data_IF_560890259788
#
_entry.id   IF_560890259788
#
_cell.length_a   1.000
_cell.length_b   1.000
_cell.length_c   1.000
_cell.angle_alpha   90.00
_cell.angle_beta   90.00
_cell.angle_gamma   90.00
#
_symmetry.space_group_name_H-M   'P 1'
#
loop_
_entity.id
_entity.type
_entity.pdbx_description
1 polymer ?
#
# COMPACT_ATOMS: atom_id res chain seq x y z
N UNK A 1 -12.13 -32.23 71.55
CA UNK A 1 -13.27 -32.26 70.55
C UNK A 1 -13.87 -31.33 70.00
N UNK A 2 -13.82 -31.30 68.10
CA UNK A 2 -14.54 -31.01 67.77
C UNK A 2 -15.28 -29.91 67.66
N UNK A 3 -15.17 -28.54 66.55
CA UNK A 3 -14.43 -28.94 64.77
C UNK A 3 -14.83 -27.87 64.38
N UNK A 4 -13.80 -27.84 63.43
CA UNK A 4 -13.55 -26.65 62.56
C UNK A 4 -14.63 -25.67 61.83
N UNK A 5 -14.56 -24.38 61.93
CA UNK A 5 -14.54 -22.84 61.33
C UNK A 5 -13.83 -23.47 59.55
N UNK A 6 -14.96 -23.08 58.91
CA UNK A 6 -14.72 -23.00 57.51
C UNK A 6 -15.57 -22.16 56.83
N UNK A 7 -15.73 -20.38 56.85
CA UNK A 7 -16.88 -19.47 56.70
C UNK A 7 -15.46 -18.81 55.26
N UNK A 8 -15.93 -19.12 54.33
CA UNK A 8 -15.57 -17.79 53.19
C UNK A 8 -14.06 -17.06 53.24
N UNK A 9 -13.89 -16.91 51.92
CA UNK A 9 -14.40 -15.56 50.89
C UNK A 9 -14.20 -15.83 49.42
N UNK A 10 -14.92 -15.06 48.84
CA UNK A 10 -14.91 -14.16 47.07
C UNK A 10 -13.32 -14.29 46.88
N UNK A 11 -13.17 -14.56 45.40
CA UNK A 11 -12.08 -13.67 44.73
C UNK A 11 -12.70 -14.07 43.25
N UNK A 12 -13.14 -13.37 42.71
CA UNK A 12 -12.68 -12.36 41.58
C UNK A 12 -12.60 -12.55 40.26
N UNK A 13 -13.46 -12.70 39.44
CA UNK A 13 -13.35 -12.09 37.95
C UNK A 13 -12.22 -11.66 37.40
N UNK A 14 -11.59 -13.11 36.74
CA UNK A 14 -10.90 -12.94 35.57
C UNK A 14 -11.50 -12.20 34.03
N UNK A 15 -11.65 -10.94 34.68
CA UNK A 15 -11.20 -9.74 33.14
C UNK A 15 -9.80 -10.29 32.32
N UNK A 16 -10.51 -11.14 31.40
CA UNK A 16 -9.03 -11.49 30.08
C UNK A 16 -9.09 -9.95 29.51
N UNK A 17 -8.98 -8.92 29.93
CA UNK A 17 -8.46 -7.91 28.93
C UNK A 17 -7.59 -8.70 27.59
N UNK A 18 -8.34 -8.93 26.05
CA UNK A 18 -7.85 -9.36 25.43
C UNK A 18 -7.50 -8.29 24.94
N UNK A 19 -6.04 -7.92 25.12
CA UNK A 19 -5.31 -6.05 24.61
C UNK A 19 -5.09 -6.88 23.00
N UNK A 20 -5.91 -5.81 21.87
CA UNK A 20 -5.38 -6.17 20.56
C UNK A 20 -4.74 -5.19 20.72
N UNK A 21 -3.44 -5.19 20.73
CA UNK A 21 -2.18 -4.14 20.42
C UNK A 21 -2.24 -3.92 19.20
N UNK A 22 -2.72 -3.76 18.11
CA UNK A 22 -2.77 -3.17 16.72
C UNK A 22 -2.65 -2.07 16.26
N UNK A 23 -1.78 -1.48 17.03
CA UNK A 23 -1.01 -0.22 16.67
C UNK A 23 -0.11 -0.40 15.44
N UNK A 24 -1.06 -0.35 14.10
CA UNK A 24 -0.32 -0.17 12.69
C UNK A 24 0.06 1.01 12.46
N UNK A 25 1.66 0.81 12.49
CA UNK A 25 2.20 2.43 11.94
C UNK A 25 1.67 2.51 10.56
N UNK A 26 0.82 3.58 10.45
CA UNK A 26 0.45 3.90 9.40
C UNK A 26 1.44 4.97 8.21
N UNK A 27 2.51 5.13 9.01
CA UNK A 27 3.30 5.48 8.47
C UNK A 27 4.97 4.52 8.10
N UNK A 28 4.63 3.34 7.86
CA UNK A 28 5.03 2.24 7.19
C UNK A 28 6.47 1.90 7.95
N UNK A 29 7.83 0.86 8.16
CA UNK A 29 9.00 1.09 8.23
C UNK A 29 9.88 2.07 7.31
N UNK A 30 10.71 2.93 8.19
CA UNK A 30 11.80 3.33 7.49
C UNK A 30 12.25 2.49 6.46
N UNK A 31 12.77 1.58 6.35
CA UNK A 31 13.79 0.49 5.76
C UNK A 31 13.18 -0.85 4.70
N UNK A 32 11.86 -0.14 4.52
CA UNK A 32 10.77 -0.41 3.55
C UNK A 32 10.19 0.66 3.04
N UNK A 33 9.82 0.42 1.74
CA UNK A 33 8.98 1.27 1.01
C UNK A 33 7.42 0.46 0.29
N UNK A 34 6.65 1.08 0.92
CA UNK A 34 5.15 0.09 0.23
C UNK A 34 4.22 1.04 -0.70
N UNK A 35 3.48 0.44 -1.79
CA UNK A 35 3.18 0.54 -2.39
C UNK A 35 1.21 0.37 -1.82
N UNK A 36 -0.11 1.09 -2.08
CA UNK A 36 -1.18 0.13 -1.85
C UNK A 36 -1.64 -0.73 -2.34
N UNK A 37 -0.88 -0.59 -3.85
CA UNK A 37 -1.14 -1.63 -4.81
C UNK A 37 0.14 -2.14 -5.45
N UNK A 38 0.50 -2.90 -5.50
CA UNK A 38 1.81 -3.49 -6.43
C UNK A 38 1.34 -4.13 -8.41
N UNK A 39 0.42 -4.17 -8.21
CA UNK A 39 -0.15 -4.50 -9.34
C UNK A 39 -1.63 -4.34 -9.90
N UNK A 40 -1.30 -3.85 -11.13
CA UNK A 40 -2.82 -3.41 -11.60
C UNK A 40 -3.02 -4.17 -13.00
N UNK A 41 -4.19 -4.72 -13.02
CA UNK A 41 -5.22 -5.00 -14.31
C UNK A 41 -6.02 -4.06 -15.13
N UNK A 42 -5.85 -3.33 -16.19
CA UNK A 42 -6.87 -2.82 -17.34
C UNK A 42 -6.75 -3.15 -18.37
N UNK A 43 -8.43 -2.80 -18.59
CA UNK A 43 -8.88 -3.05 -20.16
C UNK A 43 -9.46 -4.87 -20.02
N UNK A 44 -8.87 -5.07 -21.45
CA UNK A 44 -9.33 -6.44 -21.85
C UNK A 44 -8.32 -6.79 -22.71
N UNK A 45 -7.84 -8.42 -23.02
CA UNK A 45 -7.06 -8.80 -24.17
C UNK A 45 -7.06 -8.39 -25.33
N UNK A 46 -8.53 -7.90 -25.54
CA UNK A 46 -8.72 -7.85 -27.56
C UNK A 46 -9.01 -6.32 -27.34
N UNK A 47 -8.17 -5.49 -26.16
CA UNK A 47 -8.89 -3.74 -26.32
C UNK A 47 -7.48 -2.69 -25.63
N UNK A 48 -6.84 -2.30 -25.95
CA UNK A 48 -6.34 -1.32 -25.38
C UNK A 48 -7.15 -0.43 -24.47
N UNK A 49 -6.91 -0.10 -22.90
CA UNK A 49 -7.66 0.69 -21.89
C UNK A 49 -7.05 2.18 -22.51
N UNK A 50 -8.24 3.07 -21.99
CA UNK A 50 -7.99 4.34 -22.24
C UNK A 50 -8.96 5.04 -21.67
N UNK A 51 -8.24 5.92 -20.58
CA UNK A 51 -9.00 6.41 -19.60
C UNK A 51 -8.20 7.06 -17.89
N UNK A 52 -9.33 7.00 -17.19
CA UNK A 52 -8.40 7.11 -15.61
C UNK A 52 -7.77 5.38 -15.31
N UNK A 53 -7.29 5.76 -14.49
CA UNK A 53 -6.39 4.11 -13.72
C UNK A 53 -6.71 4.45 -12.14
N UNK A 54 -5.63 3.55 -11.65
CA UNK A 54 -6.33 3.51 -10.02
C UNK A 54 -5.27 4.83 -9.58
N UNK A 55 -5.59 5.47 -7.94
CA UNK A 55 -4.62 6.18 -7.04
C UNK A 55 -3.77 5.17 -6.55
N UNK A 56 -3.20 5.34 -6.25
CA UNK A 56 -1.72 4.39 -5.69
C UNK A 56 -0.57 5.37 -4.36
N UNK A 57 -1.19 4.94 -3.18
CA UNK A 57 -0.48 5.29 -2.01
C UNK A 57 0.36 4.63 -2.08
N UNK A 58 1.76 5.70 -1.51
CA UNK A 58 3.19 5.44 -0.91
C UNK A 58 2.88 5.26 0.25
N UNK A 59 4.13 4.38 1.15
CA UNK A 59 3.79 4.64 2.39
C UNK A 59 5.39 3.56 2.72
N UNK A 60 5.97 3.89 3.91
CA UNK A 60 7.30 3.81 4.86
C UNK A 60 8.64 4.63 3.59
N UNK A 61 9.52 4.00 4.05
CA UNK A 61 11.12 5.03 2.98
C UNK A 61 10.89 5.52 3.49
N UNK A 62 11.85 7.08 2.87
CA UNK A 62 12.50 8.23 3.27
C UNK A 62 11.90 9.00 1.58
N UNK A 63 10.78 9.67 2.10
CA UNK A 63 10.07 10.83 1.33
C UNK A 63 11.50 12.06 0.70
N UNK A 64 11.01 13.27 -0.44
CA UNK A 64 10.26 12.53 -1.37
C UNK A 64 10.48 11.00 -2.08
N UNK A 65 9.48 10.89 -3.43
CA UNK A 65 9.17 9.45 -3.51
C UNK A 65 9.35 10.52 -5.16
N UNK A 66 10.20 9.79 -6.18
CA UNK A 66 10.27 10.15 -7.58
C UNK A 66 9.98 9.00 -8.31
N UNK A 67 8.90 9.47 -9.33
CA UNK A 67 8.32 8.10 -10.15
C UNK A 67 8.56 8.77 -11.24
N UNK A 68 8.38 7.77 -11.91
CA UNK A 68 9.22 7.13 -13.15
C UNK A 68 8.47 5.95 -13.99
N UNK A 69 7.68 6.96 -15.08
CA UNK A 69 6.89 5.76 -16.70
C UNK A 69 7.74 5.19 -17.29
N UNK A 70 7.81 3.85 -17.54
CA UNK A 70 8.67 3.21 -18.67
C UNK A 70 7.78 3.28 -19.91
N UNK A 71 6.58 4.20 -19.73
CA UNK A 71 5.84 3.95 -21.12
C UNK A 71 5.26 5.39 -20.98
N UNK A 72 6.15 6.66 -21.36
CA UNK A 72 5.41 7.95 -21.92
C UNK A 72 4.41 8.00 -22.84
N UNK A 73 4.29 6.87 -23.59
CA UNK A 73 3.25 7.31 -24.77
C UNK A 73 2.34 6.85 -24.36
N UNK A 74 1.95 5.94 -23.43
CA UNK A 74 0.76 5.34 -23.47
C UNK A 74 0.28 5.48 -21.75
N UNK A 75 1.21 6.09 -21.18
CA UNK A 75 0.71 6.52 -20.04
C UNK A 75 1.11 7.80 -19.24
N UNK A 76 0.25 8.32 -18.45
CA UNK A 76 0.87 9.96 -17.77
C UNK A 76 0.67 9.63 -16.32
N UNK A 77 1.54 9.88 -15.55
CA UNK A 77 1.41 10.16 -14.08
C UNK A 77 0.91 11.99 -13.69
N UNK A 78 -0.07 12.03 -12.51
CA UNK A 78 -0.52 13.15 -12.42
C UNK A 78 0.48 14.31 -12.24
N UNK A 79 1.74 13.36 -11.21
CA UNK A 79 2.71 14.02 -10.63
C UNK A 79 4.48 13.16 -11.13
N UNK A 80 5.51 14.18 -10.68
CA UNK A 80 6.52 13.08 -10.98
C UNK A 80 7.06 12.63 -9.81
N UNK A 81 6.63 13.28 -8.51
CA UNK A 81 7.60 13.65 -7.00
C UNK A 81 6.06 13.37 -5.90
N UNK A 82 6.07 12.77 -5.30
CA UNK A 82 5.08 12.49 -3.74
C UNK A 82 6.12 13.13 -2.79
N UNK A 83 5.63 14.02 -2.37
CA UNK A 83 6.06 14.71 -0.94
C UNK A 83 6.08 14.08 -0.25
N UNK A 84 5.19 13.44 0.28
CA UNK A 84 5.10 12.99 1.79
C UNK A 84 4.72 11.00 1.82
N UNK A 85 5.09 10.05 2.67
CA UNK A 85 4.48 9.37 2.93
C UNK A 85 2.88 9.47 3.21
N UNK A 86 2.05 8.14 3.01
CA UNK A 86 0.86 8.44 3.07
C UNK A 86 0.03 9.02 1.66
N UNK A 87 0.90 10.10 0.71
CA UNK A 87 -0.01 10.66 -0.33
C UNK A 87 0.46 9.78 -1.65
N UNK A 88 -0.89 9.80 -2.13
CA UNK A 88 -1.11 9.26 -3.73
C UNK A 88 -0.67 9.74 -4.76
N UNK A 89 -0.29 8.88 -6.03
CA UNK A 89 -0.37 9.73 -7.38
C UNK A 89 -1.63 8.80 -8.27
N UNK A 90 -1.84 9.85 -9.62
CA UNK A 90 -3.14 9.05 -10.27
C UNK A 90 -2.40 8.81 -11.70
N UNK A 91 -3.02 7.51 -12.51
CA UNK A 91 -1.99 7.13 -13.72
C UNK A 91 -3.51 7.46 -14.54
N UNK A 92 -3.10 8.16 -15.68
CA UNK A 92 -3.92 7.87 -17.06
C UNK A 92 -3.34 7.29 -17.94
N UNK A 93 -4.11 6.73 -18.59
CA UNK A 93 -3.58 5.85 -20.36
C UNK A 93 -4.39 6.75 -21.03
N UNK A 94 -3.76 6.68 -21.81
CA UNK A 94 -3.86 7.62 -23.15
C UNK A 94 -2.98 6.73 -24.38
N UNK A 95 -3.87 7.71 -25.71
CA UNK A 95 -3.64 7.17 -26.70
C UNK A 95 -3.77 5.72 -26.98
N UNK A 96 -4.41 4.47 -26.13
CA UNK A 96 -4.70 3.33 -26.71
C UNK A 96 -3.37 2.60 -27.09
N UNK A 97 -2.27 2.68 -25.87
CA UNK A 97 -1.19 1.77 -26.99
C UNK A 97 -1.04 0.65 -25.92
N UNK A 98 -1.42 -0.94 -26.33
CA UNK A 98 -1.47 -1.81 -25.57
C UNK A 98 0.04 -2.35 -25.79
N UNK A 99 0.40 -2.27 -24.08
CA UNK A 99 1.48 -2.52 -23.69
C UNK A 99 1.05 -4.20 -22.79
N UNK A 100 2.05 -5.28 -22.91
CA UNK A 100 1.27 -6.34 -21.87
C UNK A 100 2.42 -5.84 -20.44
N UNK A 101 3.08 -4.91 -20.01
CA UNK A 101 3.66 -4.89 -18.68
C UNK A 101 4.07 -3.13 -19.49
N UNK A 102 3.56 -2.03 -18.28
CA UNK A 102 3.76 -0.88 -18.75
C UNK A 102 4.78 -0.77 -16.88
N UNK A 103 5.95 -1.36 -16.21
CA UNK A 103 6.47 -0.79 -14.78
C UNK A 103 6.05 0.53 -14.45
N UNK A 104 5.90 1.14 -13.07
CA UNK A 104 6.00 2.35 -13.01
C UNK A 104 7.22 2.26 -11.55
N UNK A 105 8.54 2.97 -11.69
CA UNK A 105 9.33 2.71 -10.67
C UNK A 105 9.05 3.50 -9.52
N UNK A 106 9.22 3.75 -8.38
CA UNK A 106 9.27 4.68 -7.19
C UNK A 106 10.76 4.55 -6.28
N UNK A 107 11.12 5.38 -6.58
CA UNK A 107 12.48 5.93 -6.12
C UNK A 107 12.05 6.33 -4.39
N UNK A 108 12.53 6.76 -3.50
CA UNK A 108 12.95 7.24 -2.32
C UNK A 108 14.08 8.17 -2.37
N UNK A 109 14.45 8.86 -1.45
CA UNK A 109 15.60 9.74 -1.36
C UNK A 109 16.83 9.30 -0.73
N UNK A 110 16.74 7.81 -0.10
CA UNK A 110 17.93 6.87 -0.53
C UNK A 110 18.41 5.72 -1.35
N UNK A 111 17.29 6.19 -1.89
CA UNK A 111 17.64 4.96 -3.12
C UNK A 111 16.79 4.12 -3.17
N UNK A 112 15.94 3.44 -2.00
CA UNK A 112 15.14 2.14 -1.86
C UNK A 112 13.80 2.32 -3.32
N UNK A 113 14.02 1.26 -3.89
CA UNK A 113 13.23 1.23 -5.13
C UNK A 113 11.98 0.31 -4.81
N UNK A 114 10.47 0.37 -5.26
CA UNK A 114 9.55 -0.76 -5.30
C UNK A 114 9.32 -0.34 -6.51
N UNK A 115 7.97 -1.11 -7.01
CA UNK A 115 7.91 -1.16 -8.61
C UNK A 115 6.25 -1.46 -8.68
N UNK A 116 5.41 -0.72 -9.53
CA UNK A 116 3.88 -0.80 -9.87
C UNK A 116 4.12 -1.84 -11.22
N UNK A 117 3.39 -2.95 -11.38
CA UNK A 117 3.32 -3.67 -12.33
C UNK A 117 2.34 -2.96 -12.72
N UNK A 118 1.75 -2.42 -13.76
CA UNK A 118 0.79 -2.06 -14.58
C UNK A 118 0.38 -3.16 -15.82
N UNK A 119 -0.59 -4.01 -16.04
CA UNK A 119 -1.05 -4.44 -17.11
C UNK A 119 -1.80 -4.91 -17.69
N UNK A 120 -1.92 -4.64 -19.30
CA UNK A 120 -3.04 -4.85 -20.19
C UNK A 120 -3.68 -6.20 -19.78
N UNK A 121 -5.02 -6.10 -19.78
CA UNK A 121 -5.22 -7.67 -18.76
C UNK A 121 -6.44 -8.13 -19.97
N UNK A 122 -5.89 -9.56 -20.13
CA UNK A 122 -6.47 -10.50 -20.57
C UNK A 122 -5.45 -11.24 -20.16
#
# INVERSE_FOLDING_TARGET
MNRLLRALPFVALLLSLSACGGGGNESGQPDQLYLSTTDVTVGTPDRCYEGLGPEVHIYGGTPPYRLANSVPQGMVLNKAVVQNSGESFSITFVNGVCMKTMPITVEDQQGLLTHLSVTNGG
#
